data_IF_501106553462
#
_entry.id   IF_501106553462
#
_cell.length_a   1.000
_cell.length_b   1.000
_cell.length_c   1.000
_cell.angle_alpha   90.00
_cell.angle_beta   90.00
_cell.angle_gamma   90.00
#
_symmetry.space_group_name_H-M   'P 1'
#
loop_
_entity.id
_entity.type
_entity.pdbx_description
1 polymer ?
#
# COMPACT_ATOMS: atom_id res chain seq x y z
N UNK A 1 -10.30 29.35 28.62
CA UNK A 1 -9.72 28.03 28.50
C UNK A 1 -9.44 26.79 28.53
N UNK A 2 -10.36 25.86 28.94
CA UNK A 2 -10.64 24.58 28.56
C UNK A 2 -11.60 24.16 27.47
N UNK A 3 -12.28 24.78 26.84
CA UNK A 3 -13.29 24.78 25.43
C UNK A 3 -12.28 24.22 24.43
N UNK A 4 -11.27 25.87 24.55
CA UNK A 4 -9.96 25.63 23.46
C UNK A 4 -9.42 24.20 23.54
N UNK A 5 -8.65 23.67 24.49
CA UNK A 5 -7.88 22.34 24.54
C UNK A 5 -9.13 21.36 23.72
N UNK A 6 -10.56 21.21 23.95
CA UNK A 6 -10.95 20.15 23.99
C UNK A 6 -11.31 20.22 22.07
N UNK A 7 -11.61 21.60 21.43
CA UNK A 7 -11.50 22.30 20.63
C UNK A 7 -10.29 21.49 19.47
N UNK A 8 -8.82 21.54 20.09
CA UNK A 8 -7.71 21.83 19.20
C UNK A 8 -7.69 20.11 19.25
N UNK A 9 -7.76 18.98 20.32
CA UNK A 9 -7.80 18.01 21.01
C UNK A 9 -8.89 16.84 20.13
N UNK A 10 -10.02 17.45 19.98
CA UNK A 10 -11.15 16.80 18.44
C UNK A 10 -10.25 17.16 16.73
N UNK A 11 -9.99 18.75 16.79
CA UNK A 11 -8.98 18.73 15.37
C UNK A 11 -8.04 17.68 15.03
N UNK A 12 -7.03 17.80 16.04
CA UNK A 12 -5.83 16.47 16.25
C UNK A 12 -6.86 15.48 15.47
N UNK A 13 -7.60 14.80 16.69
CA UNK A 13 -8.22 13.05 16.08
C UNK A 13 -9.04 13.91 14.51
N UNK A 14 -9.14 14.32 14.47
CA UNK A 14 -10.55 14.45 12.91
C UNK A 14 -9.01 14.38 11.86
N UNK A 15 -8.10 15.11 12.33
CA UNK A 15 -6.73 14.93 11.19
C UNK A 15 -6.03 13.41 11.12
N UNK A 16 -5.99 13.33 12.16
CA UNK A 16 -5.62 11.42 12.30
C UNK A 16 -6.30 10.24 11.73
N UNK A 17 -7.61 10.74 11.87
CA UNK A 17 -8.23 9.58 11.16
C UNK A 17 -8.94 9.88 9.28
N UNK A 18 -8.50 10.97 9.33
CA UNK A 18 -8.19 11.03 7.87
C UNK A 18 -7.04 10.91 7.06
N UNK A 19 -6.04 11.23 7.32
CA UNK A 19 -4.98 10.81 7.18
C UNK A 19 -5.10 9.02 7.19
N UNK A 20 -5.48 8.11 7.51
CA UNK A 20 -5.43 6.58 7.35
C UNK A 20 -6.47 6.69 6.85
N UNK A 21 -7.36 7.49 6.21
CA UNK A 21 -8.46 6.97 5.07
C UNK A 21 -8.24 6.91 3.51
N UNK A 22 -6.97 8.40 3.72
CA UNK A 22 -6.72 8.36 2.05
C UNK A 22 -5.86 7.68 1.37
N UNK A 23 -4.82 6.77 2.31
CA UNK A 23 -4.04 5.85 1.05
C UNK A 23 -4.48 4.60 0.89
N UNK A 24 -5.76 4.44 1.63
CA UNK A 24 -6.20 2.85 1.26
C UNK A 24 -7.70 2.49 0.33
N UNK A 25 -8.14 3.89 -0.59
CA UNK A 25 -9.21 3.77 -1.07
C UNK A 25 -9.07 4.01 -2.43
N UNK A 26 -7.96 3.70 -2.81
CA UNK A 26 -7.36 4.69 -4.32
C UNK A 26 -7.49 2.60 -5.61
N UNK A 27 -6.89 1.79 -4.79
CA UNK A 27 -6.37 0.47 -5.16
C UNK A 27 -7.18 -0.79 -4.82
N UNK A 28 -8.17 -0.71 -4.19
CA UNK A 28 -8.83 -2.11 -3.60
C UNK A 28 -9.13 -3.18 -4.53
N UNK A 29 -10.19 -2.41 -6.14
CA UNK A 29 -10.37 -3.15 -7.07
C UNK A 29 -10.85 -2.30 -8.19
N UNK A 30 -10.67 -2.93 -9.62
CA UNK A 30 -11.85 -1.64 -10.53
C UNK A 30 -11.08 -2.14 -11.79
N UNK A 31 -11.24 -1.06 -12.57
CA UNK A 31 -11.28 -1.32 -13.93
C UNK A 31 -9.22 -1.00 -14.44
N UNK A 32 -8.74 -1.40 -15.18
CA UNK A 32 -7.27 -1.40 -14.98
C UNK A 32 -7.05 -1.23 -16.85
N UNK A 33 -5.23 -0.78 -16.89
CA UNK A 33 -4.79 -0.83 -18.03
C UNK A 33 -3.61 -1.48 -17.70
N UNK A 34 -3.10 -2.62 -18.62
CA UNK A 34 -1.86 -2.95 -18.62
C UNK A 34 -0.86 -2.88 -19.70
N UNK A 35 0.71 -2.37 -19.52
CA UNK A 35 1.34 -2.19 -20.66
C UNK A 35 2.55 -3.28 -20.30
N UNK A 36 3.45 -3.69 -20.96
CA UNK A 36 4.46 -4.49 -20.51
C UNK A 36 6.14 -3.71 -20.56
N UNK A 37 7.01 -3.75 -19.94
CA UNK A 37 8.68 -3.67 -20.06
C UNK A 37 9.18 -4.36 -19.43
N UNK A 38 10.86 -4.33 -19.98
CA UNK A 38 11.33 -5.98 -19.64
C UNK A 38 12.21 -5.12 -18.58
N UNK A 39 11.65 -5.76 -17.34
CA UNK A 39 11.68 -5.27 -15.74
C UNK A 39 13.59 -6.22 -15.85
N UNK A 40 14.02 -4.96 -15.51
CA UNK A 40 15.07 -5.26 -14.76
C UNK A 40 15.26 -5.36 -13.33
N UNK A 41 16.32 -6.38 -12.69
CA UNK A 41 16.50 -6.73 -11.77
C UNK A 41 17.15 -4.82 -10.65
N UNK A 42 15.81 -5.05 -9.51
CA UNK A 42 16.01 -3.96 -8.98
C UNK A 42 15.17 -2.66 -8.95
N UNK A 43 14.26 -3.00 -10.11
CA UNK A 43 13.41 -1.62 -9.94
C UNK A 43 13.21 -0.80 -8.38
N UNK A 44 12.65 0.75 -8.19
CA UNK A 44 12.92 1.40 -7.28
C UNK A 44 12.25 1.29 -5.49
N UNK A 45 11.20 -0.43 -5.86
CA UNK A 45 11.11 -0.55 -4.86
C UNK A 45 12.37 -0.73 -3.59
N UNK A 46 13.52 -0.93 -4.41
CA UNK A 46 15.08 -1.50 -3.61
C UNK A 46 14.66 -2.66 -3.43
N UNK A 47 13.85 -3.67 -3.43
CA UNK A 47 14.15 -5.41 -3.10
C UNK A 47 15.00 -5.97 -3.99
N UNK A 48 16.10 -5.84 -4.27
CA UNK A 48 17.09 -6.10 -5.40
C UNK A 48 16.72 -7.65 -6.49
N UNK A 49 17.23 -8.07 -6.55
CA UNK A 49 16.96 -9.34 -7.95
C UNK A 49 15.91 -10.04 -7.23
N UNK A 50 14.39 -10.00 -7.58
CA UNK A 50 13.37 -10.93 -6.71
C UNK A 50 12.59 -11.13 -8.38
N UNK A 51 13.29 -11.36 -9.84
CA UNK A 51 13.13 -12.08 -10.77
C UNK A 51 12.66 -13.10 -10.81
N UNK A 52 12.11 -14.41 -10.94
CA UNK A 52 12.14 -15.82 -11.03
C UNK A 52 11.63 -16.12 -9.90
N UNK A 53 11.09 -15.26 -8.66
CA UNK A 53 11.03 -15.70 -7.48
C UNK A 53 9.47 -15.02 -7.05
N UNK A 54 9.05 -13.82 -8.38
CA UNK A 54 7.54 -13.68 -7.87
C UNK A 54 7.41 -12.79 -9.51
N UNK A 55 6.13 -12.50 -9.85
CA UNK A 55 6.17 -11.97 -10.83
C UNK A 55 5.73 -10.22 -10.09
N UNK A 56 6.35 -9.68 -11.53
CA UNK A 56 6.29 -8.52 -10.77
C UNK A 56 5.53 -6.97 -11.93
N UNK A 57 5.07 -6.08 -11.46
CA UNK A 57 4.69 -4.59 -11.93
C UNK A 57 5.57 -3.44 -11.61
N UNK A 58 5.45 -2.82 -12.51
CA UNK A 58 5.89 -1.12 -12.26
C UNK A 58 4.76 -0.43 -12.08
N UNK A 59 4.06 0.04 -10.63
CA UNK A 59 2.84 1.11 -11.10
C UNK A 59 3.05 2.41 -11.17
N UNK A 60 2.20 2.97 -12.00
CA UNK A 60 1.65 4.59 -12.30
C UNK A 60 1.98 5.23 -10.90
N UNK A 61 2.23 6.19 -10.70
CA UNK A 61 2.86 7.16 -9.35
C UNK A 61 2.02 7.61 -8.30
N UNK A 62 0.28 7.03 -8.95
CA UNK A 62 -0.91 7.38 -7.35
C UNK A 62 -0.82 6.44 -6.74
N UNK A 63 -0.60 5.42 -7.72
CA UNK A 63 -0.37 3.80 -6.39
C UNK A 63 1.29 3.31 -6.47
N UNK A 64 2.43 4.28 -6.62
CA UNK A 64 3.23 3.86 -6.21
C UNK A 64 3.36 4.42 -5.06
N UNK A 65 2.95 5.93 -5.08
CA UNK A 65 2.72 6.84 -3.57
C UNK A 65 3.87 6.86 -3.17
N UNK A 66 5.19 7.45 -3.63
CA UNK A 66 6.57 7.82 -3.38
C UNK A 66 6.82 6.20 -2.43
N UNK A 67 6.62 5.21 -2.75
CA UNK A 67 7.11 4.08 -2.34
C UNK A 67 5.89 3.31 -1.40
N UNK A 68 4.92 3.72 -1.22
CA UNK A 68 3.91 3.34 -0.09
C UNK A 68 3.46 2.13 -0.75
N UNK A 69 3.53 1.89 -2.00
CA UNK A 69 2.79 0.66 -2.69
C UNK A 69 3.68 -0.11 -2.85
N UNK A 70 4.65 -0.08 -3.05
CA UNK A 70 6.36 -1.06 -2.72
C UNK A 70 5.62 -2.41 -2.14
N UNK A 71 5.75 -3.54 -2.63
CA UNK A 71 5.41 -5.13 -1.69
C UNK A 71 3.62 -5.02 -2.02
N UNK A 72 2.85 -4.33 -2.34
CA UNK A 72 1.74 -4.78 -2.53
C UNK A 72 1.53 -5.53 -3.48
N UNK A 73 0.58 -6.62 -3.91
CA UNK A 73 0.24 -7.33 -4.90
C UNK A 73 -0.89 -6.89 -5.24
N UNK A 74 -1.39 -7.40 -7.03
CA UNK A 74 -2.37 -7.06 -7.43
C UNK A 74 -2.18 -8.18 -8.06
N UNK A 75 -3.96 -8.86 -8.55
CA UNK A 75 -4.41 -9.47 -9.19
C UNK A 75 -4.67 -9.07 -10.49
N UNK A 76 -4.04 -9.10 -11.57
CA UNK A 76 -4.29 -8.41 -13.02
C UNK A 76 -5.17 -9.61 -14.11
N UNK A 77 -6.12 -9.50 -14.48
CA UNK A 77 -7.09 -9.96 -15.22
C UNK A 77 -7.34 -9.77 -17.01
N UNK A 78 -6.94 -10.02 -17.27
CA UNK A 78 -6.89 -10.06 -18.81
C UNK A 78 -8.04 -11.42 -19.98
N UNK A 79 -7.93 -11.22 -21.24
CA UNK A 79 -8.56 -11.77 -21.75
C UNK A 79 -8.34 -13.31 -21.94
N UNK A 80 -6.74 -13.35 -21.64
CA UNK A 80 -6.18 -14.66 -21.69
C UNK A 80 -6.14 -15.43 -20.12
N UNK A 81 -6.36 -14.46 -19.24
CA UNK A 81 -5.82 -15.23 -18.26
C UNK A 81 -5.30 -14.14 -16.98
N UNK A 82 -5.01 -14.99 -15.49
CA UNK A 82 -4.70 -14.08 -14.85
C UNK A 82 -3.32 -14.07 -14.15
N UNK A 83 -2.63 -13.22 -13.57
CA UNK A 83 -1.66 -13.26 -12.90
C UNK A 83 -1.47 -12.51 -11.78
N UNK A 84 -1.17 -12.72 -10.71
CA UNK A 84 -0.28 -12.44 -9.30
C UNK A 84 0.54 -11.11 -9.48
N UNK A 85 0.50 -10.05 -9.52
CA UNK A 85 1.97 -9.03 -9.56
C UNK A 85 2.37 -8.21 -8.46
N UNK A 86 3.73 -8.22 -7.60
CA UNK A 86 3.84 -7.12 -6.71
C UNK A 86 4.27 -5.86 -7.10
N UNK A 87 4.02 -5.12 -6.91
CA UNK A 87 4.78 -3.48 -7.18
C UNK A 87 6.23 -3.94 -6.61
N UNK A 88 7.22 -4.12 -8.11
CA UNK A 88 8.46 -3.76 -7.41
C UNK A 88 9.40 -2.37 -8.13
N UNK A 89 8.23 -1.58 -8.97
CA UNK A 89 9.04 -0.81 -9.45
C UNK A 89 7.93 0.97 -10.05
N UNK A 90 8.26 2.03 -10.28
CA UNK A 90 7.60 2.82 -10.76
C UNK A 90 7.70 3.12 -12.04
N UNK A 91 6.31 3.57 -12.68
CA UNK A 91 5.77 3.87 -14.07
C UNK A 91 5.77 5.45 -13.99
N UNK A 92 6.86 6.58 -14.18
CA UNK A 92 6.26 7.90 -14.36
C UNK A 92 5.62 8.13 -15.41
N UNK A 93 5.65 7.18 -16.74
CA UNK A 93 4.59 7.31 -17.97
C UNK A 93 3.49 6.61 -18.09
N UNK A 94 3.04 5.94 -16.98
CA UNK A 94 1.95 5.11 -16.75
C UNK A 94 0.72 6.30 -16.16
N UNK A 95 -0.63 6.11 -16.99
CA UNK A 95 -1.21 7.41 -17.42
C UNK A 95 -1.98 7.30 -15.62
N UNK A 96 -1.99 8.18 -14.89
CA UNK A 96 -2.40 8.24 -13.68
C UNK A 96 -4.24 7.90 -13.57
N UNK A 97 -4.69 7.19 -11.51
CA UNK A 97 -6.09 7.02 -11.91
C UNK A 97 -6.95 8.39 -12.10
N UNK A 98 -6.27 9.17 -11.12
CA UNK A 98 -7.24 10.45 -11.17
C UNK A 98 -7.51 11.25 -12.55
N UNK A 99 -6.46 10.78 -13.67
CA UNK A 99 -6.74 11.38 -15.15
C UNK A 99 -7.61 9.94 -15.85
N UNK A 100 -7.66 8.89 -15.57
CA UNK A 100 -8.34 8.23 -16.42
C UNK A 100 -9.36 7.00 -15.90
N UNK A 101 -9.49 6.82 -14.39
CA UNK A 101 -10.19 6.00 -13.71
C UNK A 101 -9.64 5.00 -13.73
N UNK A 102 -8.72 4.21 -14.25
CA UNK A 102 -8.09 3.30 -14.28
C UNK A 102 -6.86 2.87 -13.50
N UNK A 103 -6.23 1.94 -12.97
CA UNK A 103 -5.16 1.76 -12.37
C UNK A 103 -4.25 1.13 -13.64
N UNK A 104 -3.22 1.62 -13.79
CA UNK A 104 -2.10 1.08 -14.57
C UNK A 104 -1.23 0.93 -14.29
N UNK A 105 -0.71 -0.20 -14.81
CA UNK A 105 0.59 -1.42 -14.05
C UNK A 105 1.05 -1.71 -15.73
N UNK A 106 2.44 -1.59 -15.27
CA UNK A 106 3.63 -1.89 -16.48
C UNK A 106 4.45 -3.23 -16.03
N UNK A 107 3.86 -4.29 -16.77
CA UNK A 107 3.93 -5.68 -16.28
C UNK A 107 5.41 -6.43 -16.86
N UNK A 108 6.39 -6.98 -15.62
CA UNK A 108 6.95 -7.86 -16.66
C UNK A 108 6.65 -8.37 -17.76
N UNK A 109 7.72 -8.19 -19.25
CA UNK A 109 6.91 -8.56 -20.47
C UNK A 109 7.06 -10.34 -20.53
N UNK A 110 7.48 -10.93 -19.34
CA UNK A 110 7.42 -12.46 -19.49
C UNK A 110 6.26 -12.96 -19.00
N UNK A 111 5.42 -12.12 -18.14
CA UNK A 111 3.96 -12.37 -17.62
C UNK A 111 3.28 -12.03 -18.29
N UNK A 112 2.94 -10.73 -19.65
CA UNK A 112 2.01 -10.29 -20.07
C UNK A 112 1.04 -11.05 -21.02
N UNK A 113 1.97 -12.03 -22.18
CA UNK A 113 1.67 -12.33 -22.67
C UNK A 113 0.46 -13.90 -22.23
N UNK A 114 0.79 -13.94 -20.71
CA UNK A 114 -0.19 -14.98 -20.42
C UNK A 114 -1.28 -14.47 -19.65
N UNK A 115 -1.64 -13.01 -20.03
CA UNK A 115 -3.05 -12.13 -19.65
C UNK A 115 -3.65 -11.49 -20.61
N UNK A 116 -3.03 -11.77 -21.89
CA UNK A 116 -3.87 -10.72 -23.21
C UNK A 116 -2.18 -11.36 -24.22
N UNK A 117 -2.73 -11.13 -25.19
CA UNK A 117 -1.75 -11.14 -26.67
C UNK A 117 -0.60 -10.17 -26.63
N UNK A 118 -0.03 -10.21 -27.06
CA UNK A 118 1.26 -9.24 -26.42
C UNK A 118 1.42 -7.76 -27.70
N UNK A 119 1.27 -8.15 -28.33
CA UNK A 119 1.11 -7.19 -30.15
C UNK A 119 -0.18 -6.31 -29.41
N UNK A 120 -0.84 -6.43 -28.38
CA UNK A 120 -1.72 -5.54 -28.67
C UNK A 120 -1.00 -3.96 -27.73
N UNK A 121 -0.36 -4.33 -26.82
CA UNK A 121 1.12 -3.54 -26.48
C UNK A 121 0.35 -2.84 -24.92
N UNK A 122 -0.97 -2.28 -25.03
CA UNK A 122 -1.78 -2.22 -24.30
C UNK A 122 -3.19 -2.57 -24.52
N UNK A 123 -3.51 -3.09 -22.75
CA UNK A 123 -4.63 -3.83 -22.82
C UNK A 123 -5.52 -3.28 -21.60
N UNK A 124 -6.73 -3.43 -21.69
CA UNK A 124 -7.59 -3.03 -20.64
C UNK A 124 -7.71 -4.20 -19.63
N UNK A 125 -7.58 -4.32 -18.66
CA UNK A 125 -8.00 -5.58 -17.47
C UNK A 125 -8.89 -4.82 -16.37
N UNK A 126 -9.22 -5.91 -15.75
CA UNK A 126 -9.64 -5.75 -13.97
C UNK A 126 -8.41 -6.34 -13.21
N UNK A 127 -8.71 -5.42 -11.98
CA UNK A 127 -7.28 -5.14 -11.19
C UNK A 127 -7.82 -5.49 -9.61
N UNK A 128 -7.19 -5.70 -8.88
CA UNK A 128 -7.28 -6.48 -7.43
C UNK A 128 -6.35 -6.30 -7.03
N UNK A 129 -6.36 -5.62 -5.37
CA UNK A 129 -5.48 -5.97 -4.09
C UNK A 129 -5.82 -7.36 -4.01
N UNK A 130 -4.29 -8.32 -3.92
CA UNK A 130 -4.71 -9.63 -3.26
C UNK A 130 -3.28 -9.77 -1.94
N UNK A 131 -3.49 -10.51 -1.17
CA UNK A 131 -2.39 -11.04 -0.57
C UNK A 131 -1.05 -11.66 -1.59
N UNK A 132 0.19 -11.29 -1.31
CA UNK A 132 1.20 -11.60 -2.22
C UNK A 132 1.51 -13.23 -1.84
N UNK A 133 1.86 -13.69 -3.03
CA UNK A 133 1.87 -15.19 -3.17
C UNK A 133 3.66 -15.32 -2.11
N UNK A 134 3.81 -15.00 -1.63
CA UNK A 134 5.23 -15.15 -1.18
C UNK A 134 5.31 -16.58 0.15
N UNK A 135 5.78 -16.92 0.18
CA UNK A 135 6.40 -18.12 1.44
C UNK A 135 7.15 -17.87 2.96
N UNK A 136 7.34 -18.14 4.07
CA UNK A 136 7.67 -17.88 5.17
C UNK A 136 7.11 -16.44 6.10
N UNK A 137 8.36 -15.90 6.53
CA UNK A 137 7.98 -15.21 7.63
C UNK A 137 8.25 -13.38 7.02
N UNK A 138 7.65 -12.70 7.24
CA UNK A 138 8.07 -11.10 6.85
C UNK A 138 9.70 -11.21 7.24
N UNK A 139 10.63 -10.46 6.35
CA UNK A 139 11.94 -10.46 6.97
C UNK A 139 12.21 -8.85 6.79
N UNK A 140 13.20 -8.38 7.52
CA UNK A 140 13.70 -7.36 8.38
C UNK A 140 15.06 -6.45 7.63
N UNK A 141 15.31 -6.04 6.68
CA UNK A 141 16.77 -5.91 6.41
C UNK A 141 17.31 -4.37 7.05
N UNK A 142 18.46 -4.63 7.40
CA UNK A 142 19.01 -3.24 8.34
C UNK A 142 20.13 -2.80 7.34
N UNK A 143 20.27 -1.98 6.44
CA UNK A 143 21.12 -1.75 5.61
C UNK A 143 22.10 -1.05 6.09
N UNK A 144 21.98 -0.13 6.95
CA UNK A 144 22.93 0.57 7.47
C UNK A 144 22.41 1.27 9.26
N UNK A 145 23.31 1.55 10.00
CA UNK A 145 22.90 1.71 10.84
C UNK A 145 24.38 1.81 11.65
N UNK A 146 24.21 2.83 12.87
CA UNK A 146 25.51 3.45 13.59
C UNK A 146 24.34 4.07 15.00
N UNK A 147 24.91 4.89 15.95
CA UNK A 147 24.46 5.17 16.77
C UNK A 147 23.86 6.74 16.77
N UNK A 148 23.67 7.11 15.37
CA UNK A 148 23.10 8.29 15.13
C UNK A 148 22.08 8.16 13.33
N UNK A 149 22.16 6.85 13.25
CA UNK A 149 21.31 6.65 11.92
C UNK A 149 21.43 5.39 11.75
N UNK A 150 19.80 5.23 11.35
CA UNK A 150 18.88 3.85 10.78
C UNK A 150 19.00 3.78 9.14
N UNK A 151 18.92 2.72 8.31
CA UNK A 151 18.18 2.70 7.24
C UNK A 151 17.93 1.38 7.52
N UNK A 152 16.49 1.11 6.71
CA UNK A 152 16.28 -0.24 6.61
C UNK A 152 14.97 -0.33 5.79
N UNK A 153 14.78 -1.84 5.39
CA UNK A 153 13.43 -1.97 4.85
C UNK A 153 12.80 -3.47 5.05
N UNK A 154 11.69 -3.58 4.57
CA UNK A 154 11.35 -5.28 5.10
C UNK A 154 10.69 -5.75 3.93
N UNK A 155 10.71 -7.04 3.47
CA UNK A 155 10.62 -7.80 2.48
C UNK A 155 10.04 -9.32 2.82
N UNK A 156 9.42 -9.56 1.45
CA UNK A 156 8.39 -10.96 2.16
C UNK A 156 7.40 -10.82 3.35
N UNK A 157 6.54 -10.03 2.70
CA UNK A 157 5.16 -9.51 3.39
C UNK A 157 4.15 -10.66 2.26
N UNK A 158 2.84 -10.77 3.01
CA UNK A 158 1.93 -11.18 2.09
C UNK A 158 1.01 -9.67 2.07
N UNK A 159 1.13 -9.41 3.23
CA UNK A 159 0.17 -8.13 3.27
C UNK A 159 1.10 -6.74 3.47
N UNK A 160 0.78 -5.82 2.06
CA UNK A 160 1.76 -5.04 2.15
C UNK A 160 1.56 -4.25 3.32
N UNK A 161 3.30 -3.16 3.45
CA UNK A 161 3.67 -2.44 4.38
C UNK A 161 2.96 -1.36 4.42
N UNK A 162 2.54 -1.02 5.55
CA UNK A 162 2.05 0.65 6.01
C UNK A 162 3.27 1.16 6.96
N UNK A 163 3.69 0.91 7.62
CA UNK A 163 5.04 1.85 8.69
C UNK A 163 5.90 1.00 9.15
N UNK A 164 6.87 1.20 9.25
CA UNK A 164 7.64 0.55 10.08
C UNK A 164 7.86 1.91 11.47
N UNK A 165 8.03 1.35 12.71
CA UNK A 165 7.72 2.03 14.16
C UNK A 165 9.30 1.30 15.02
N UNK A 166 10.19 2.38 15.85
CA UNK A 166 10.75 1.91 16.45
C UNK A 166 10.84 2.55 18.09
N UNK A 167 10.87 1.95 18.85
CA UNK A 167 11.30 2.38 20.45
C UNK A 167 12.79 2.15 20.72
N UNK A 168 12.99 3.10 21.65
CA UNK A 168 13.57 3.28 22.19
C UNK A 168 14.38 3.09 23.90
N UNK A 169 14.82 2.61 24.70
CA UNK A 169 15.22 2.18 25.97
C UNK A 169 13.68 1.82 26.44
N UNK A 170 12.61 1.15 25.96
CA UNK A 170 11.69 0.45 26.64
C UNK A 170 10.87 1.71 26.36
N UNK A 171 10.68 2.81 26.04
CA UNK A 171 9.76 4.00 25.75
C UNK A 171 8.73 4.15 24.62
N UNK A 172 8.10 4.59 23.90
CA UNK A 172 6.52 4.25 23.33
C UNK A 172 7.07 4.46 21.85
N UNK A 173 6.49 3.86 21.03
CA UNK A 173 7.21 3.51 19.44
C UNK A 173 6.23 4.89 18.77
N UNK A 174 7.55 5.18 17.77
CA UNK A 174 7.53 6.23 16.71
C UNK A 174 7.69 5.59 14.77
N UNK A 175 6.85 6.68 14.28
CA UNK A 175 7.08 6.23 12.70
C UNK A 175 8.64 6.90 12.23
N UNK A 176 9.27 5.99 11.41
CA UNK A 176 10.07 6.20 10.58
C UNK A 176 9.69 6.67 9.37
N UNK A 177 9.99 7.56 9.30
CA UNK A 177 9.85 8.13 7.89
C UNK A 177 9.98 7.08 6.72
N UNK A 178 9.38 6.63 5.77
CA UNK A 178 9.54 6.40 4.09
C UNK A 178 10.32 7.11 3.48
N UNK A 179 10.96 6.51 2.69
CA UNK A 179 11.97 7.52 1.96
C UNK A 179 11.70 6.61 0.42
N UNK A 180 12.39 7.84 -0.26
CA UNK A 180 12.45 6.59 -2.00
C UNK A 180 13.31 5.60 -1.57
N UNK A 181 13.21 4.57 -2.77
CA UNK A 181 13.37 3.08 -2.83
C UNK A 181 12.68 2.24 -1.69
N UNK A 182 11.43 2.37 -1.24
CA UNK A 182 10.89 1.62 0.03
C UNK A 182 11.84 1.45 1.36
N UNK A 183 12.89 2.96 1.59
CA UNK A 183 13.51 2.67 2.73
C UNK A 183 13.36 3.44 3.85
N UNK A 184 13.35 3.06 5.04
CA UNK A 184 12.87 3.59 6.44
C UNK A 184 14.16 4.08 7.11
N UNK A 185 14.03 5.35 7.39
CA UNK A 185 15.56 6.29 7.24
C UNK A 185 15.15 7.15 8.83
N UNK A 186 15.76 7.22 9.55
CA UNK A 186 16.10 7.83 10.73
C UNK A 186 17.23 8.49 11.03
N UNK A 187 17.81 9.87 11.39
CA UNK A 187 18.53 10.24 11.98
C UNK A 187 18.49 10.62 13.59
N UNK A 188 18.13 9.74 14.29
CA UNK A 188 17.90 9.67 16.03
C UNK A 188 19.49 9.34 16.69
N UNK A 189 19.57 10.01 17.45
CA UNK A 189 21.07 10.09 18.13
C UNK A 189 20.73 8.72 19.28
N UNK A 190 21.24 7.87 19.92
CA UNK A 190 21.21 6.97 21.10
C UNK A 190 20.50 5.80 20.29
N UNK A 191 20.63 5.40 19.46
CA UNK A 191 20.18 3.77 18.79
C UNK A 191 20.21 2.86 20.23
N UNK A 192 19.88 2.57 21.16
CA UNK A 192 20.27 1.64 22.07
C UNK A 192 18.97 1.14 22.38
N UNK A 193 18.85 -0.36 23.02
CA UNK A 193 17.56 -1.12 23.41
C UNK A 193 16.70 -0.63 22.69
N UNK A 194 16.74 -1.34 21.13
CA UNK A 194 16.01 -0.85 20.29
C UNK A 194 15.00 -2.13 19.95
N UNK A 195 13.85 -1.28 19.34
CA UNK A 195 12.80 -2.76 18.80
C UNK A 195 12.34 -1.76 17.91
N UNK A 196 12.50 -2.98 16.91
CA UNK A 196 11.94 -2.31 15.32
C UNK A 196 10.39 -3.30 15.00
N UNK A 197 9.26 -2.25 14.94
CA UNK A 197 8.09 -3.13 14.57
C UNK A 197 7.48 -2.56 13.37
N UNK A 198 6.90 -3.48 12.91
CA UNK A 198 6.29 -3.52 11.11
C UNK A 198 5.01 -3.42 11.23
N UNK A 199 4.09 -2.41 10.51
CA UNK A 199 2.36 -2.44 10.92
C UNK A 199 2.07 -2.54 9.53
N UNK A 200 1.47 -3.61 9.39
CA UNK A 200 0.93 -3.79 7.53
C UNK A 200 -0.21 -2.67 7.09
N UNK A 201 -0.52 -2.54 6.24
CA UNK A 201 -1.71 -2.19 5.69
C UNK A 201 -3.21 -2.63 6.50
N UNK A 202 -3.29 -3.75 6.47
CA UNK A 202 -4.60 -4.63 7.49
C UNK A 202 -4.36 -3.64 9.24
N UNK A 203 -3.09 -3.27 10.04
CA UNK A 203 -2.89 -2.91 10.99
C UNK A 203 -2.47 -3.78 11.92
N UNK A 204 -2.10 -4.91 11.52
CA UNK A 204 -1.63 -6.00 11.94
C UNK A 204 0.43 -5.26 12.54
N UNK A 205 0.21 -5.91 13.42
CA UNK A 205 1.81 -5.64 13.99
C UNK A 205 2.76 -6.92 14.35
N UNK A 206 4.14 -6.51 13.50
CA UNK A 206 5.54 -7.99 14.12
C UNK A 206 6.36 -6.73 14.35
N UNK A 207 6.18 -7.20 15.76
CA UNK A 207 7.68 -6.82 16.42
C UNK A 207 9.01 -7.51 15.84
N UNK A 208 9.46 -6.74 15.41
CA UNK A 208 10.60 -8.23 14.10
C UNK A 208 12.49 -8.24 14.86
N UNK A 209 12.44 -6.77 15.17
CA UNK A 209 13.84 -6.68 15.80
C UNK A 209 13.98 -6.18 17.41
N UNK A 210 14.61 -6.58 18.26
CA UNK A 210 14.40 -6.66 19.95
C UNK A 210 16.41 -6.73 20.04
N UNK A 211 17.04 -5.42 20.14
CA UNK A 211 18.43 -5.69 20.98
C UNK A 211 18.78 -4.63 21.45
N UNK A 212 20.02 -4.92 22.70
CA UNK A 212 20.81 -3.48 22.91
C UNK A 212 21.34 -3.05 22.10
N UNK A 213 21.26 -3.14 21.30
CA UNK A 213 22.36 -2.31 20.00
C UNK A 213 21.58 -2.74 18.38
N UNK A 214 21.46 -1.59 17.44
CA UNK A 214 21.13 -2.04 16.23
C UNK A 214 22.41 -2.03 15.62
N UNK A 215 21.86 -3.38 14.65
CA UNK A 215 23.73 -4.07 14.02
C UNK A 215 22.64 -4.44 12.74
N UNK A 216 23.64 -4.42 11.45
CA UNK A 216 23.06 -4.04 10.16
C UNK A 216 23.58 -6.07 9.82
N UNK A 217 22.42 -5.90 9.02
CA UNK A 217 22.20 -7.57 8.86
C UNK A 217 20.69 -7.69 8.42
N UNK A 218 20.28 -9.40 7.99
CA UNK A 218 18.85 -9.26 7.60
C UNK A 218 18.21 -10.13 8.86
N UNK A 219 17.02 -10.09 9.07
CA UNK A 219 16.59 -10.57 10.33
C UNK A 219 14.70 -10.96 9.89
N UNK A 220 15.21 -12.66 10.15
CA UNK A 220 13.53 -13.01 10.20
C UNK A 220 12.74 -12.53 11.01
N UNK A 221 11.34 -11.87 10.90
CA UNK A 221 10.62 -11.53 12.01
C UNK A 221 9.83 -12.33 12.85
N UNK A 222 9.99 -13.90 12.63
CA UNK A 222 9.13 -15.12 12.75
C UNK A 222 8.04 -14.96 12.88
N UNK A 223 7.10 -14.36 12.16
CA UNK A 223 5.89 -14.26 11.81
C UNK A 223 5.45 -13.62 10.22
N UNK A 224 4.09 -13.72 9.76
CA UNK A 224 3.82 -12.88 8.64
C UNK A 224 2.25 -12.91 8.93
N UNK A 225 2.44 -11.43 8.12
CA UNK A 225 0.86 -11.11 8.03
C UNK A 225 -0.55 -11.72 7.87
N UNK A 226 -1.37 -11.62 8.53
CA UNK A 226 -2.57 -12.44 8.36
C UNK A 226 -3.53 -12.35 7.56
N UNK A 227 -3.70 -12.91 6.28
CA UNK A 227 -4.30 -12.65 5.32
C UNK A 227 -5.86 -13.04 5.73
N UNK A 228 -6.03 -13.88 6.61
CA UNK A 228 -7.66 -13.39 7.28
C UNK A 228 -8.11 -11.84 7.51
N UNK A 229 -7.29 -11.20 7.86
CA UNK A 229 -7.59 -9.89 8.74
C UNK A 229 -7.56 -9.04 8.01
N UNK A 230 -6.24 -8.99 6.53
CA UNK A 230 -6.50 -8.70 5.30
C UNK A 230 -8.25 -8.56 4.56
N UNK A 231 -8.20 -9.99 4.39
CA UNK A 231 -9.57 -9.99 4.06
C UNK A 231 -10.71 -9.68 4.87
N UNK A 232 -10.99 -9.89 5.75
CA UNK A 232 -11.88 -9.15 6.99
C UNK A 232 -11.96 -7.96 6.80
N UNK A 233 -10.94 -6.77 6.94
CA UNK A 233 -10.93 -5.52 6.49
C UNK A 233 -11.16 -5.11 4.91
N UNK A 234 -10.88 -5.97 3.99
CA UNK A 234 -11.09 -5.98 2.87
C UNK A 234 -13.12 -5.96 2.43
N UNK A 235 -13.61 -6.56 3.36
CA UNK A 235 -14.70 -7.22 2.76
C UNK A 235 -15.47 -5.97 3.54
N UNK A 236 -15.56 -5.80 4.65
CA UNK A 236 -15.88 -4.91 5.55
C UNK A 236 -15.98 -2.99 4.83
N UNK A 237 -15.35 -2.45 4.28
CA UNK A 237 -15.00 -1.81 3.00
C UNK A 237 -15.47 -1.49 1.31
N UNK A 238 -15.34 -2.66 1.39
CA UNK A 238 -16.32 -3.15 0.05
C UNK A 238 -18.09 -3.08 0.27
N UNK A 239 -18.44 -3.61 1.24
CA UNK A 239 -19.82 -3.93 1.44
C UNK A 239 -20.21 -2.32 2.04
N UNK A 240 -19.78 -1.83 2.32
CA UNK A 240 -20.35 -0.01 2.87
C UNK A 240 -20.64 0.74 1.64
N UNK A 241 -19.83 0.56 0.54
CA UNK A 241 -19.71 1.58 -0.85
C UNK A 241 -20.15 1.27 -2.14
N UNK A 242 -20.06 -0.10 -2.42
CA UNK A 242 -20.50 -0.40 -3.97
C UNK A 242 -21.19 -1.66 -3.85
N UNK A 243 -22.27 -2.34 -3.94
CA UNK A 243 -23.20 -3.63 -4.22
C UNK A 243 -22.84 -4.00 -5.21
N UNK A 244 -22.26 -3.15 -6.08
CA UNK A 244 -22.44 -3.19 -7.81
C UNK A 244 -21.31 -3.85 -8.47
N UNK A 245 -19.95 -4.21 -8.08
CA UNK A 245 -18.84 -4.19 -8.71
C UNK A 245 -18.65 -6.23 -8.17
N UNK A 246 -19.07 -6.75 -8.61
CA UNK A 246 -18.53 -8.47 -8.43
C UNK A 246 -17.41 -8.65 -8.45
N UNK A 247 -16.26 -8.24 -9.37
CA UNK A 247 -14.59 -8.28 -9.05
C UNK A 247 -14.00 -7.82 -7.68
N UNK A 248 -15.28 -6.96 -6.90
CA UNK A 248 -14.91 -6.74 -5.87
C UNK A 248 -15.08 -8.20 -4.47
N UNK A 249 -15.71 -8.93 -4.87
CA UNK A 249 -16.33 -9.80 -3.89
C UNK A 249 -15.13 -10.98 -4.14
N UNK A 250 -14.39 -11.48 -2.61
CA UNK A 250 -14.21 -12.57 -2.25
C UNK A 250 -13.87 -13.46 -3.38
N UNK A 251 -12.57 -13.69 -3.53
CA UNK A 251 -11.89 -14.41 -4.45
C UNK A 251 -12.65 -16.12 -4.16
N UNK A 252 -13.77 -15.93 -5.23
CA UNK A 252 -14.08 -17.54 -5.80
C UNK A 252 -13.65 -17.99 -7.43
N UNK A 253 -13.40 -19.16 -7.13
CA UNK A 253 -12.70 -20.00 -8.30
C UNK A 253 -12.77 -19.16 -9.33
N UNK A 254 -11.31 -19.28 -10.59
CA UNK A 254 -11.21 -18.77 -11.75
C UNK A 254 -12.16 -18.97 -12.70
N UNK A 255 -13.21 -19.82 -12.67
CA UNK A 255 -14.19 -19.56 -13.46
C UNK A 255 -15.26 -18.69 -13.14
N UNK A 256 -15.55 -17.83 -12.16
CA UNK A 256 -16.04 -16.64 -11.76
C UNK A 256 -15.81 -15.62 -12.28
N UNK A 257 -14.65 -15.51 -12.89
CA UNK A 257 -13.90 -14.09 -12.62
C UNK A 257 -14.25 -13.40 -14.31
N UNK A 258 -14.26 -14.30 -15.18
CA UNK A 258 -14.78 -14.35 -16.78
C UNK A 258 -16.29 -13.51 -16.96
N UNK A 259 -16.83 -13.14 -15.80
CA UNK A 259 -18.28 -12.26 -15.57
C UNK A 259 -17.76 -11.17 -15.00
N UNK A 260 -16.79 -10.73 -14.64
CA UNK A 260 -16.49 -8.97 -14.53
C UNK A 260 -16.47 -8.15 -15.24
N UNK A 261 -17.82 -7.89 -15.47
CA UNK A 261 -17.78 -6.31 -16.43
C UNK A 261 -17.99 -5.43 -15.23
N UNK A 262 -16.97 -4.22 -15.14
CA UNK A 262 -17.11 -2.97 -14.64
C UNK A 262 -17.57 -2.26 -15.22
N UNK A 263 -18.75 -2.18 -14.47
CA UNK A 263 -19.85 -0.66 -15.31
C UNK A 263 -18.87 0.54 -14.87
N UNK A 264 -18.20 1.47 -15.31
CA UNK A 264 -18.02 2.06 -14.90
C UNK A 264 -19.20 3.33 -14.23
N UNK A 265 -19.26 3.93 -13.28
CA UNK A 265 -20.52 4.90 -12.90
C UNK A 265 -19.07 5.65 -12.27
N UNK A 266 -18.45 6.13 -12.53
CA UNK A 266 -17.93 7.38 -11.98
C UNK A 266 -18.61 8.86 -12.21
N UNK A 267 -19.68 8.36 -10.94
CA UNK A 267 -20.00 10.30 -10.51
C UNK A 267 -18.93 10.87 -10.02
N UNK A 268 -18.86 12.01 -11.11
CA UNK A 268 -17.72 12.91 -10.30
C UNK A 268 -18.56 13.30 -8.87
N UNK A 269 -17.92 13.07 -7.71
CA UNK A 269 -18.41 13.61 -6.48
C UNK A 269 -18.08 14.93 -6.61
N UNK A 270 -19.50 15.64 -7.12
CA UNK A 270 -19.13 17.55 -7.24
C UNK A 270 -18.58 17.73 -5.77
N UNK A 271 -17.21 18.33 -6.09
CA UNK A 271 -16.29 18.86 -5.08
C UNK A 271 -17.86 19.53 -4.07
N UNK A 272 -18.53 19.47 -3.10
CA UNK A 272 -18.45 19.96 -1.80
C UNK A 272 -17.43 20.99 -1.11
N UNK A 273 -17.02 21.60 -1.61
CA UNK A 273 -16.25 23.04 -1.45
C UNK A 273 -17.25 23.27 0.12
N UNK A 274 -17.32 23.04 0.88
CA UNK A 274 -17.50 23.59 2.20
C UNK A 274 -17.28 24.90 2.66
N UNK A 275 -17.14 25.76 2.29
CA UNK A 275 -16.82 27.18 2.72
C UNK A 275 -16.76 27.48 3.87
N UNK A 276 -15.56 27.43 4.23
CA UNK A 276 -15.18 27.65 6.13
C UNK A 276 -16.00 28.88 6.45
N UNK A 277 -16.50 29.68 5.89
CA UNK A 277 -17.43 29.96 6.12
C UNK A 277 -18.68 29.97 7.05
N UNK A 278 -19.36 28.85 5.94
CA UNK A 278 -20.68 28.23 6.91
C UNK A 278 -20.61 27.44 7.72
N UNK A 279 -19.13 27.06 8.15
CA UNK A 279 -18.94 26.38 9.75
C UNK A 279 -18.84 27.44 10.86
N UNK A 280 -18.33 28.58 10.32
CA UNK A 280 -18.09 30.08 11.48
C UNK A 280 -19.40 30.01 11.83
N UNK A 281 -20.28 30.75 10.59
CA UNK A 281 -21.90 30.84 10.91
C UNK A 281 -22.39 29.93 11.84
N UNK A 282 -22.17 28.89 11.81
CA UNK A 282 -23.19 28.07 12.54
C UNK A 282 -22.28 28.13 13.96
N UNK A 283 -21.27 28.18 14.47
CA UNK A 283 -20.41 28.15 15.38
C UNK A 283 -20.92 29.44 16.57
N UNK A 284 -20.82 30.34 15.61
CA UNK A 284 -21.52 32.15 16.31
C UNK A 284 -22.93 31.98 16.56
N UNK A 285 -23.47 30.96 16.04
CA UNK A 285 -25.13 31.16 16.58
C UNK A 285 -25.73 30.17 17.30
N UNK A 286 -24.77 29.44 18.06
CA UNK A 286 -24.65 28.21 19.32
C UNK A 286 -23.91 29.26 20.59
N UNK A 287 -23.20 30.69 20.38
CA UNK A 287 -22.47 30.98 21.33
C UNK A 287 -23.22 32.76 21.89
N UNK A 288 -24.56 32.49 21.16
CA UNK A 288 -25.15 33.90 21.59
C UNK A 288 -27.24 33.61 21.73
#
# INVERSE_FOLDING_TARGET
MFLLKNAILIFLLFNSINSLQDVHQISQCGNGKATYYGASAGGNCGFGDITGYIDTAAAEMEIYDGSNGCGICYEVIGELGSKIVMIADSCPSCSKVSETGKIHLDLDERIFPQIDIKEKGIIDTSIRMVPCQVSGNVKLHITESNNYYFNAYASNYKIGLNSLQISLNGGDYFDVARADHNRFISNISNLNNIKVKLISISGEEIVCYENSQIIKGDYDCGKQFSVKDFYDLYSRKIIGENEKSECCKKPSLISEINSCKVETNYSKSNNLRFSFLSIFLLIVNILF
#
